data_IF_817850757821
#
_entry.id   IF_817850757821
#
_cell.length_a   1.000
_cell.length_b   1.000
_cell.length_c   1.000
_cell.angle_alpha   90.00
_cell.angle_beta   90.00
_cell.angle_gamma   90.00
#
_symmetry.space_group_name_H-M   'P 1'
#
loop_
_entity.id
_entity.type
_entity.pdbx_description
1 polymer ?
#
# COMPACT_ATOMS: atom_id res chain seq x y z
N UNK A 1 9.05 -39.80 5.88
CA UNK A 1 9.80 -39.39 5.23
C UNK A 1 9.52 -37.56 5.74
N UNK A 2 9.35 -37.19 7.00
CA UNK A 2 9.09 -35.63 7.48
C UNK A 2 9.68 -34.46 6.33
N UNK A 3 9.07 -34.27 5.26
CA UNK A 3 9.83 -33.06 4.67
C UNK A 3 10.16 -31.75 5.54
N UNK A 4 11.41 -31.40 5.54
CA UNK A 4 11.98 -29.78 6.04
C UNK A 4 10.87 -29.00 5.34
N UNK A 5 9.96 -28.35 6.51
CA UNK A 5 9.45 -27.28 6.40
C UNK A 5 10.33 -26.27 6.14
N UNK A 6 10.00 -25.60 5.12
CA UNK A 6 10.89 -24.32 4.60
C UNK A 6 10.98 -23.01 6.01
N UNK A 7 12.00 -22.13 6.01
CA UNK A 7 11.88 -20.67 6.49
C UNK A 7 11.47 -19.78 5.48
N UNK A 8 10.15 -19.57 6.22
CA UNK A 8 9.09 -18.55 5.65
C UNK A 8 9.46 -17.54 6.52
N UNK A 9 9.33 -15.95 6.06
CA UNK A 9 9.18 -14.76 6.29
C UNK A 9 7.85 -15.03 7.23
N UNK A 10 6.94 -15.75 7.16
CA UNK A 10 5.93 -15.84 8.18
C UNK A 10 5.66 -16.58 9.24
N UNK A 11 6.68 -17.65 9.05
CA UNK A 11 6.79 -18.27 10.28
C UNK A 11 7.71 -18.04 11.40
N UNK A 12 8.56 -17.12 10.91
CA UNK A 12 9.72 -16.34 11.58
C UNK A 12 9.28 -15.31 12.58
N UNK A 13 7.95 -14.54 12.42
CA UNK A 13 8.16 -13.36 12.92
C UNK A 13 6.89 -14.04 14.14
N UNK A 14 7.01 -13.24 15.53
CA UNK A 14 5.81 -13.60 16.43
C UNK A 14 5.44 -12.52 16.13
N UNK A 15 4.00 -12.41 15.19
CA UNK A 15 2.96 -11.75 14.81
C UNK A 15 2.08 -10.84 16.43
N UNK A 16 2.05 -11.78 16.87
CA UNK A 16 1.43 -11.36 18.36
C UNK A 16 2.18 -10.48 19.53
N UNK A 17 3.29 -10.99 19.52
CA UNK A 17 4.10 -10.25 20.14
C UNK A 17 4.72 -8.92 19.60
N UNK A 18 4.52 -8.71 18.01
CA UNK A 18 4.43 -7.40 17.23
C UNK A 18 3.60 -6.67 17.27
N UNK A 19 2.60 -7.08 17.52
CA UNK A 19 1.03 -6.67 17.56
C UNK A 19 1.06 -5.79 19.27
N UNK A 20 1.55 -6.52 20.08
CA UNK A 20 1.66 -6.42 21.37
C UNK A 20 2.98 -5.12 21.82
N UNK A 21 4.28 -5.39 21.05
CA UNK A 21 5.12 -4.29 20.96
C UNK A 21 4.77 -3.03 20.35
N UNK A 22 3.96 -3.02 19.51
CA UNK A 22 3.87 -2.24 18.46
C UNK A 22 2.61 -1.42 19.22
N UNK A 23 1.27 -1.63 19.50
CA UNK A 23 0.42 -1.35 20.28
C UNK A 23 0.74 0.00 21.84
N UNK A 24 1.81 -1.16 22.44
CA UNK A 24 2.57 -0.18 22.98
C UNK A 24 3.44 0.68 22.75
N UNK A 25 4.00 1.00 21.85
CA UNK A 25 5.02 2.02 21.23
C UNK A 25 4.63 3.04 20.34
N UNK A 26 2.59 2.96 20.30
CA UNK A 26 2.26 3.73 19.39
C UNK A 26 1.50 5.34 20.23
N UNK A 27 1.47 6.09 19.28
CA UNK A 27 1.90 7.85 19.89
C UNK A 27 0.34 7.79 20.37
N UNK A 28 0.11 8.52 21.32
CA UNK A 28 -1.61 8.65 21.85
C UNK A 28 -2.61 9.67 21.00
N UNK A 29 -2.99 9.32 20.63
CA UNK A 29 -4.42 10.62 20.02
C UNK A 29 -3.84 11.47 20.30
N UNK A 30 -4.05 12.41 19.64
CA UNK A 30 -4.28 14.21 19.41
C UNK A 30 -5.38 14.58 20.58
N UNK A 31 -5.39 15.11 21.60
CA UNK A 31 -6.08 15.57 22.56
C UNK A 31 -7.54 16.21 21.85
N UNK A 32 -8.48 15.78 22.60
CA UNK A 32 -9.68 15.54 21.90
C UNK A 32 -10.55 15.12 22.73
N UNK A 33 -11.94 15.55 22.95
CA UNK A 33 -12.80 15.43 23.88
C UNK A 33 -13.78 14.24 23.53
N UNK A 34 -14.23 13.43 24.29
CA UNK A 34 -14.91 12.21 23.83
C UNK A 34 -16.25 12.47 23.30
N UNK A 35 -16.89 14.00 23.48
CA UNK A 35 -17.62 14.05 22.05
C UNK A 35 -16.91 14.21 20.52
N UNK A 36 -16.04 14.81 20.86
CA UNK A 36 -15.11 15.25 19.29
C UNK A 36 -14.76 13.68 19.01
N UNK A 37 -14.57 12.96 19.61
CA UNK A 37 -14.09 11.33 19.55
C UNK A 37 -15.21 10.29 18.75
N UNK A 38 -16.42 10.70 19.73
CA UNK A 38 -17.80 9.83 18.73
C UNK A 38 -18.19 10.64 18.02
N UNK A 39 -17.88 12.14 17.63
CA UNK A 39 -18.28 12.37 16.55
C UNK A 39 -17.56 12.01 14.92
N UNK A 40 -16.63 12.19 14.97
CA UNK A 40 -15.22 11.91 13.90
C UNK A 40 -15.63 10.45 13.59
N UNK A 41 -15.88 9.15 14.88
CA UNK A 41 -16.47 7.86 14.45
C UNK A 41 -17.84 7.68 13.63
N UNK A 42 -19.10 8.61 14.37
CA UNK A 42 -19.88 8.57 13.85
C UNK A 42 -20.20 8.61 12.23
N UNK A 43 -19.59 10.13 11.77
CA UNK A 43 -19.16 10.52 10.36
C UNK A 43 -18.04 9.76 9.74
N UNK A 44 -17.51 9.13 10.22
CA UNK A 44 -16.49 8.61 9.06
C UNK A 44 -17.38 7.10 9.12
N UNK A 45 -17.89 6.80 9.70
CA UNK A 45 -19.19 5.47 9.27
C UNK A 45 -19.59 5.82 8.89
N UNK A 46 -21.10 6.73 8.38
CA UNK A 46 -21.43 7.95 7.46
C UNK A 46 -20.78 7.72 6.22
N UNK A 47 -19.89 8.81 6.46
CA UNK A 47 -18.95 9.05 5.20
C UNK A 47 -18.43 7.85 4.28
N UNK A 48 -18.03 6.50 5.16
CA UNK A 48 -18.16 5.40 4.39
C UNK A 48 -18.69 4.95 3.47
N UNK A 49 -19.89 4.96 4.06
CA UNK A 49 -21.06 4.80 3.14
C UNK A 49 -21.86 5.33 2.27
N UNK A 50 -21.51 6.94 2.51
CA UNK A 50 -22.18 7.69 1.44
C UNK A 50 -20.60 8.04 0.09
N UNK A 51 -19.96 7.46 0.16
CA UNK A 51 -18.46 7.57 -0.46
C UNK A 51 -18.97 6.12 -1.49
N UNK A 52 -19.87 5.44 -1.42
CA UNK A 52 -19.80 4.21 -1.93
C UNK A 52 -20.32 4.04 -3.55
N UNK A 53 -21.30 4.85 -3.58
CA UNK A 53 -22.47 5.13 -5.22
C UNK A 53 -21.76 6.17 -5.77
N UNK A 54 -21.11 7.51 -5.17
CA UNK A 54 -20.38 8.11 -6.61
C UNK A 54 -19.21 7.75 -6.40
N UNK A 55 -18.25 6.49 -6.23
CA UNK A 55 -17.17 5.45 -6.27
C UNK A 55 -17.73 4.71 -7.75
N UNK A 56 -18.72 3.80 -7.66
CA UNK A 56 -19.49 2.40 -8.48
C UNK A 56 -19.63 3.54 -9.95
N UNK A 57 -20.45 4.91 -9.65
CA UNK A 57 -21.27 5.42 -10.78
C UNK A 57 -19.55 6.31 -11.50
N UNK A 58 -18.84 6.51 -10.80
CA UNK A 58 -17.27 7.08 -12.03
C UNK A 58 -16.96 5.74 -12.30
N UNK A 59 -16.73 4.38 -11.40
CA UNK A 59 -15.58 3.91 -12.17
C UNK A 59 -16.15 2.35 -13.18
N UNK A 60 -17.63 2.65 -12.77
CA UNK A 60 -18.81 1.50 -13.31
C UNK A 60 -18.07 0.04 -12.30
N UNK A 61 -17.65 0.23 -11.47
CA UNK A 61 -16.58 -1.47 -10.79
C UNK A 61 -18.00 -1.73 -10.17
N UNK A 62 -18.85 -2.72 -10.24
CA UNK A 62 -19.97 -3.46 -9.52
C UNK A 62 -19.48 -4.25 -8.62
N UNK A 63 -19.73 -4.71 -7.80
CA UNK A 63 -19.42 -6.09 -6.78
C UNK A 63 -20.63 -6.77 -6.23
N UNK A 64 -20.72 -8.29 -6.74
CA UNK A 64 -22.26 -8.99 -6.10
C UNK A 64 -22.06 -9.19 -4.25
N UNK A 65 -23.01 -8.98 -4.13
CA UNK A 65 -23.15 -8.87 -2.29
C UNK A 65 -23.23 -7.47 -1.61
N UNK A 66 -23.11 -7.95 -0.55
CA UNK A 66 -23.15 -6.78 1.15
C UNK A 66 -21.73 -6.50 0.86
N UNK A 67 -21.78 -5.38 0.84
CA UNK A 67 -20.15 -4.58 1.22
C UNK A 67 -20.12 -4.10 3.30
N UNK A 68 -19.27 -4.73 3.47
CA UNK A 68 -19.20 -5.10 4.75
C UNK A 68 -19.29 -3.57 5.52
N UNK A 69 -19.56 -3.01 6.73
CA UNK A 69 -19.11 -1.55 7.10
C UNK A 69 -17.99 -1.23 7.60
N UNK A 70 -17.53 -0.38 6.94
CA UNK A 70 -15.86 0.68 7.69
C UNK A 70 -15.92 0.04 8.73
N UNK A 71 -14.58 0.22 9.55
CA UNK A 71 -14.12 -0.10 10.53
C UNK A 71 -13.25 0.77 11.09
N UNK A 72 -13.86 2.10 12.06
CA UNK A 72 -13.37 3.20 12.54
C UNK A 72 -12.57 2.56 13.41
N UNK A 73 -10.85 2.82 13.91
CA UNK A 73 -10.48 2.02 14.51
C UNK A 73 -9.64 3.15 15.35
N UNK A 74 -9.24 3.06 16.14
CA UNK A 74 -7.53 3.59 16.99
C UNK A 74 -6.35 3.15 16.25
N UNK A 75 -5.20 3.69 16.70
CA UNK A 75 -3.39 2.81 15.98
C UNK A 75 -3.57 1.75 16.92
N UNK A 76 -3.51 1.65 17.84
CA UNK A 76 -3.31 -0.16 18.52
C UNK A 76 -4.37 -0.93 18.25
N UNK A 77 -6.04 -0.69 17.58
CA UNK A 77 -6.47 -1.56 16.84
C UNK A 77 -6.10 -1.51 15.11
N UNK A 78 -5.63 -0.61 15.18
CA UNK A 78 -5.52 -1.16 13.18
C UNK A 78 -3.34 -1.76 13.53
N UNK A 79 -2.80 -1.17 14.08
CA UNK A 79 -1.78 -2.13 14.35
C UNK A 79 -1.90 -3.82 14.57
N UNK A 80 -3.51 -4.23 15.62
CA UNK A 80 -3.63 -5.83 15.41
C UNK A 80 -4.01 -6.41 14.31
N UNK A 81 -4.73 -5.32 13.74
CA UNK A 81 -5.60 -5.95 12.05
C UNK A 81 -4.20 -5.92 11.22
N UNK A 82 -3.27 -4.99 11.26
CA UNK A 82 -2.25 -5.04 10.35
C UNK A 82 -1.17 -5.82 10.67
N UNK A 83 -0.86 -6.66 11.46
CA UNK A 83 -0.17 -7.67 12.13
C UNK A 83 -0.87 -8.86 11.65
N UNK A 84 -2.08 -9.28 11.99
CA UNK A 84 -2.79 -9.99 11.18
C UNK A 84 -3.05 -10.28 10.30
N UNK A 85 -3.25 -9.27 8.99
CA UNK A 85 -3.60 -9.11 7.57
C UNK A 85 -1.44 -9.59 7.47
N UNK A 86 -0.66 -9.38 7.73
CA UNK A 86 0.71 -9.30 7.57
C UNK A 86 0.68 -11.29 7.65
N UNK A 87 0.39 -11.40 8.39
CA UNK A 87 0.71 -12.98 8.67
C UNK A 87 -0.41 -14.06 8.08
N UNK A 88 -1.54 -13.58 8.08
CA UNK A 88 -2.54 -14.14 6.66
C UNK A 88 -1.87 -13.93 5.32
N UNK A 89 -1.41 -13.07 4.63
CA UNK A 89 -0.65 -12.53 3.50
C UNK A 89 0.97 -13.63 3.18
N UNK A 90 1.64 -13.61 4.53
CA UNK A 90 2.54 -15.07 4.58
C UNK A 90 2.38 -16.27 4.84
N UNK A 91 1.40 -16.34 4.77
CA UNK A 91 1.15 -18.05 5.67
C UNK A 91 1.91 -18.06 6.70
N UNK A 92 1.85 -17.10 7.64
CA UNK A 92 2.37 -17.40 9.07
C UNK A 92 1.71 -18.25 9.91
N UNK A 93 2.47 -19.22 10.65
CA UNK A 93 1.51 -19.62 11.79
C UNK A 93 1.82 -19.01 13.22
N UNK A 94 0.39 -19.09 13.89
CA UNK A 94 0.16 -18.64 14.90
C UNK A 94 1.37 -19.04 16.41
N UNK A 95 2.62 -20.07 15.96
CA UNK A 95 3.35 -20.14 16.71
C UNK A 95 4.82 -20.00 15.90
N UNK A 96 5.50 -18.73 16.12
CA UNK A 96 6.98 -18.70 15.32
C UNK A 96 7.89 -20.18 15.61
N UNK A 97 8.73 -20.17 14.65
CA UNK A 97 9.66 -21.36 14.87
C UNK A 97 11.15 -20.82 15.68
N UNK A 98 11.24 -20.73 17.00
CA UNK A 98 11.90 -20.10 17.54
C UNK A 98 11.64 -19.23 18.43
N UNK A 99 11.50 -19.36 19.83
CA UNK A 99 11.33 -18.64 20.87
C UNK A 99 11.83 -17.50 20.97
N UNK A 100 13.29 -17.31 20.97
CA UNK A 100 14.37 -16.00 20.96
C UNK A 100 14.33 -14.95 19.58
N UNK A 101 14.55 -15.60 18.62
CA UNK A 101 14.55 -15.24 17.40
C UNK A 101 13.27 -14.36 16.76
N UNK A 102 12.15 -15.16 16.92
CA UNK A 102 10.75 -14.64 16.60
C UNK A 102 10.41 -13.75 17.59
N UNK A 103 10.84 -13.51 18.61
CA UNK A 103 10.60 -12.12 19.49
C UNK A 103 11.58 -11.08 19.37
N UNK A 104 12.71 -10.93 18.55
CA UNK A 104 13.52 -10.00 18.43
C UNK A 104 12.91 -9.42 16.90
N UNK A 105 12.70 -10.44 15.96
CA UNK A 105 12.01 -10.10 14.80
C UNK A 105 10.37 -9.32 14.75
N UNK A 106 9.60 -9.61 15.90
CA UNK A 106 8.79 -9.42 16.40
C UNK A 106 8.61 -7.63 17.05
N UNK A 107 9.48 -7.62 17.72
CA UNK A 107 9.68 -6.05 18.23
C UNK A 107 9.62 -5.26 17.27
N UNK A 108 11.27 -5.49 16.39
CA UNK A 108 11.40 -4.91 14.82
C UNK A 108 10.23 -4.10 14.24
N UNK A 109 9.19 -5.58 14.48
CA UNK A 109 8.27 -5.70 13.15
C UNK A 109 7.71 -4.77 13.96
N UNK A 110 7.19 -4.81 15.21
CA UNK A 110 6.05 -4.01 15.85
C UNK A 110 6.50 -2.36 16.32
N UNK A 111 7.75 -2.20 16.02
CA UNK A 111 7.96 -0.56 16.01
C UNK A 111 7.70 -0.42 14.64
N UNK A 112 7.70 -1.00 13.52
CA UNK A 112 7.50 -0.50 12.20
C UNK A 112 6.01 -0.33 12.18
N UNK A 113 5.46 -1.30 12.77
CA UNK A 113 4.27 -1.12 12.89
C UNK A 113 3.05 0.43 13.51
N UNK A 114 3.81 0.53 14.69
CA UNK A 114 3.81 1.35 15.26
C UNK A 114 3.61 3.17 14.89
N UNK A 115 5.15 2.86 13.88
CA UNK A 115 5.71 4.15 13.26
C UNK A 115 4.51 4.15 11.86
N UNK A 116 4.34 3.18 11.42
CA UNK A 116 3.44 3.25 10.14
C UNK A 116 1.81 3.75 10.35
N UNK A 117 1.44 3.50 11.93
CA UNK A 117 0.53 3.76 12.16
C UNK A 117 -0.15 5.39 12.49
N UNK A 118 1.21 6.13 13.11
CA UNK A 118 1.33 7.23 12.92
C UNK A 118 0.61 7.84 11.66
N UNK A 119 0.79 7.48 10.63
CA UNK A 119 0.86 8.46 9.01
C UNK A 119 -0.61 7.77 8.58
N UNK A 120 -0.72 6.73 8.58
CA UNK A 120 -2.08 6.33 7.50
C UNK A 120 -3.13 6.60 7.95
N UNK A 121 -4.34 7.02 7.27
CA UNK A 121 -5.57 7.75 7.41
C UNK A 121 -6.30 6.79 7.59
N UNK A 122 -6.91 5.41 6.41
CA UNK A 122 -7.46 4.98 6.37
C UNK A 122 -6.67 3.56 5.44
N UNK A 123 -7.48 2.50 5.34
CA UNK A 123 -6.74 1.30 4.11
C UNK A 123 -7.46 0.59 4.40
N UNK A 124 -7.97 -0.17 2.93
CA UNK A 124 -8.89 -1.45 2.72
C UNK A 124 -7.65 -2.60 2.58
N UNK A 125 -7.82 -3.28 3.67
CA UNK A 125 -7.14 -4.33 3.84
C UNK A 125 -7.97 -5.85 3.25
N UNK A 126 -7.68 -6.15 2.03
CA UNK A 126 -8.00 -7.65 1.34
C UNK A 126 -7.44 -8.96 2.00
N UNK A 127 -7.18 -9.01 2.73
CA UNK A 127 -6.68 -10.08 3.90
C UNK A 127 -7.20 -9.97 5.10
N UNK A 128 -7.83 -8.93 5.21
CA UNK A 128 -8.97 -8.60 6.76
C UNK A 128 -9.65 -9.06 7.11
N UNK A 129 -10.09 -10.03 8.22
CA UNK A 129 -11.67 -10.17 8.66
C UNK A 129 -11.93 -11.85 8.38
N UNK A 130 -10.60 -12.19 8.23
CA UNK A 130 -10.93 -13.80 8.24
C UNK A 130 -10.69 -13.77 6.19
N UNK A 131 -10.48 -13.01 5.57
CA UNK A 131 -10.10 -13.18 4.19
C UNK A 131 -11.08 -12.33 3.19
N UNK A 132 -12.26 -12.01 4.20
CA UNK A 132 -13.33 -10.94 3.67
C UNK A 132 -12.96 -9.45 2.89
N UNK A 133 -12.06 -9.24 3.08
CA UNK A 133 -11.54 -7.61 3.08
C UNK A 133 -11.97 -7.20 4.38
N UNK A 134 -11.54 -5.80 4.61
CA UNK A 134 -12.05 -5.05 5.68
C UNK A 134 -10.92 -3.32 5.52
N UNK A 135 -12.41 -2.71 5.16
CA UNK A 135 -11.75 -0.97 5.12
C UNK A 135 -12.02 -0.76 6.40
N UNK A 136 -10.41 -0.47 7.03
CA UNK A 136 -10.26 0.38 8.25
C UNK A 136 -10.18 2.01 8.19
N UNK A 137 -10.62 2.88 9.11
CA UNK A 137 -10.44 4.05 9.43
C UNK A 137 -9.73 4.56 10.51
N UNK A 138 -8.49 4.81 10.41
CA UNK A 138 -8.28 5.62 11.51
C UNK A 138 -8.29 6.75 12.32
N UNK A 139 -9.39 6.52 12.94
CA UNK A 139 -9.86 8.46 13.75
C UNK A 139 -8.75 9.17 14.46
N UNK A 140 -7.72 9.19 14.67
CA UNK A 140 -6.86 9.91 15.47
C UNK A 140 -6.09 10.46 14.39
N UNK A 141 -5.82 10.27 13.79
CA UNK A 141 -5.01 10.30 12.53
C UNK A 141 -5.70 11.38 11.66
N UNK A 142 -7.23 10.64 11.64
CA UNK A 142 -8.01 11.98 10.80
C UNK A 142 -8.52 12.78 11.17
N UNK A 143 -8.33 12.66 12.78
CA UNK A 143 -8.32 14.62 13.41
C UNK A 143 -7.65 15.15 13.63
N UNK A 144 -5.97 14.60 13.41
CA UNK A 144 -4.34 14.88 13.30
C UNK A 144 -4.31 16.19 11.92
N UNK A 145 -5.16 15.06 11.36
CA UNK A 145 -4.60 15.51 9.33
C UNK A 145 -5.96 16.99 8.89
N UNK A 146 -6.95 16.56 9.50
CA UNK A 146 -7.95 17.70 9.52
C UNK A 146 -7.64 18.76 10.10
N UNK A 147 -7.00 19.32 11.35
CA UNK A 147 -6.63 20.34 11.98
C UNK A 147 -5.21 20.77 11.79
N UNK A 148 -4.80 19.85 11.24
CA UNK A 148 -3.27 20.99 10.61
C UNK A 148 -3.77 21.29 9.25
N UNK A 149 -4.35 20.86 8.52
CA UNK A 149 -4.63 21.26 7.04
C UNK A 149 -5.63 22.61 7.15
N UNK A 150 -6.45 22.20 8.88
CA UNK A 150 -7.78 23.48 8.66
C UNK A 150 -8.73 23.67 8.06
N UNK A 151 -8.91 22.37 6.90
CA UNK A 151 -10.46 21.90 6.03
C UNK A 151 -11.49 21.88 7.24
N UNK A 152 -12.41 21.83 6.09
CA UNK A 152 -13.56 21.62 6.49
C UNK A 152 -13.94 20.10 7.07
N UNK A 153 -14.28 19.99 8.21
CA UNK A 153 -14.15 18.23 9.01
C UNK A 153 -14.75 17.12 8.00
N UNK A 154 -16.02 17.61 7.65
CA UNK A 154 -17.04 16.84 6.91
C UNK A 154 -16.65 16.27 5.87
N UNK A 155 -16.04 17.59 5.05
CA UNK A 155 -15.86 17.32 3.44
C UNK A 155 -14.21 16.78 3.54
N UNK A 156 -13.11 16.56 4.80
CA UNK A 156 -12.42 15.71 4.36
C UNK A 156 -12.27 14.59 4.91
N UNK A 157 -13.41 14.03 5.55
CA UNK A 157 -13.55 12.75 6.10
C UNK A 157 -14.14 12.26 5.11
N UNK A 158 -15.00 12.83 4.13
CA UNK A 158 -15.55 12.21 3.03
C UNK A 158 -14.44 11.87 2.26
N UNK A 159 -13.68 13.23 1.56
CA UNK A 159 -12.74 12.75 0.97
C UNK A 159 -12.01 11.57 1.16
N UNK A 160 -11.19 11.13 2.40
CA UNK A 160 -10.40 10.07 2.77
C UNK A 160 -11.06 8.82 2.57
N UNK A 161 -12.33 9.04 2.78
CA UNK A 161 -13.74 7.75 2.87
C UNK A 161 -14.00 7.10 1.42
N UNK A 162 -13.90 8.50 0.02
CA UNK A 162 -13.86 8.45 -1.46
C UNK A 162 -12.78 7.45 -1.50
N UNK A 163 -11.18 7.86 -0.91
CA UNK A 163 -9.78 7.40 -1.84
C UNK A 163 -10.43 5.89 -1.19
N UNK A 164 -10.31 5.57 -0.16
CA UNK A 164 -9.94 4.16 0.49
C UNK A 164 -11.42 2.96 -0.02
N UNK A 165 -12.66 4.13 -0.23
CA UNK A 165 -13.80 3.17 -0.76
C UNK A 165 -13.65 2.77 -2.11
N UNK A 166 -12.55 3.80 -2.67
CA UNK A 166 -12.38 3.47 -4.14
C UNK A 166 -11.02 2.01 -4.28
N UNK A 167 -10.25 2.12 -3.20
CA UNK A 167 -9.68 0.50 -3.16
C UNK A 167 -10.56 -0.55 -2.63
N UNK A 168 -11.87 -0.35 -1.87
CA UNK A 168 -12.11 -1.39 -1.55
C UNK A 168 -12.85 -2.19 -2.81
N UNK A 169 -13.70 -0.95 -3.23
CA UNK A 169 -14.29 -1.36 -5.11
C UNK A 169 -13.45 -1.78 -5.96
N UNK A 170 -12.15 -1.61 -6.03
CA UNK A 170 -11.49 -2.20 -7.20
C UNK A 170 -10.92 -3.84 -6.54
N UNK A 171 -10.35 -4.15 -5.25
CA UNK A 171 -10.30 -5.51 -4.82
C UNK A 171 -11.78 -6.61 -4.60
N UNK A 172 -12.46 -5.96 -4.68
CA UNK A 172 -14.25 -6.55 -4.36
C UNK A 172 -14.48 -6.76 -4.95
N UNK A 173 -14.44 -5.81 -6.68
CA UNK A 173 -14.86 -6.05 -8.04
C UNK A 173 -14.26 -7.38 -8.83
N UNK A 174 -12.85 -7.07 -8.41
CA UNK A 174 -11.69 -7.97 -9.19
C UNK A 174 -10.55 -9.15 -8.01
N UNK A 175 -11.62 -10.05 -7.55
CA UNK A 175 -11.39 -10.97 -6.27
C UNK A 175 -9.76 -11.61 -6.52
N UNK A 176 -9.33 -11.71 -7.77
CA UNK A 176 -8.16 -12.19 -8.22
C UNK A 176 -6.74 -10.98 -7.87
N UNK A 177 -7.22 -9.80 -7.70
CA UNK A 177 -6.59 -9.00 -7.16
C UNK A 177 -5.39 -9.51 -6.31
N UNK A 178 -6.17 -10.03 -4.89
CA UNK A 178 -5.31 -10.28 -3.38
C UNK A 178 -4.16 -11.79 -3.66
N UNK A 179 -5.39 -12.37 -4.68
CA UNK A 179 -4.46 -13.80 -5.01
C UNK A 179 -3.20 -13.53 -5.90
N UNK A 180 -3.55 -12.58 -6.98
CA UNK A 180 -2.05 -12.01 -7.43
C UNK A 180 -0.76 -11.24 -6.24
N UNK A 181 -1.29 -10.20 -5.59
CA UNK A 181 -0.69 -9.97 -4.56
C UNK A 181 0.15 -11.36 -3.46
N UNK A 182 -0.51 -12.17 -3.24
CA UNK A 182 -0.44 -13.07 -2.01
C UNK A 182 1.07 -13.87 -3.03
N UNK A 183 0.76 -14.68 -4.17
CA UNK A 183 1.83 -15.15 -4.95
C UNK A 183 3.11 -14.27 -5.13
N UNK A 184 2.89 -13.14 -5.32
CA UNK A 184 4.27 -11.89 -5.93
C UNK A 184 5.16 -11.54 -4.71
N UNK A 185 3.88 -11.74 -3.23
CA UNK A 185 4.74 -11.20 -2.05
C UNK A 185 5.00 -13.21 -1.31
N UNK A 186 4.91 -14.16 -1.78
CA UNK A 186 5.22 -15.33 -0.95
C UNK A 186 6.54 -15.27 -2.25
N UNK A 187 6.88 -15.21 -3.77
CA UNK A 187 8.07 -15.12 -4.59
C UNK A 187 8.92 -14.72 -3.84
N UNK A 188 8.62 -13.37 -3.10
CA UNK A 188 9.91 -12.02 -2.65
C UNK A 188 10.30 -12.56 -1.08
N UNK A 189 9.43 -13.56 -0.11
CA UNK A 189 9.58 -14.06 1.00
C UNK A 189 10.51 -15.86 0.71
N UNK A 190 10.13 -16.22 -0.67
CA UNK A 190 10.78 -17.24 -0.13
C UNK A 190 12.51 -17.28 -0.35
N UNK A 191 13.58 -17.06 0.68
CA UNK A 191 14.40 -17.80 0.62
C UNK A 191 14.95 -19.28 0.62
N UNK A 192 15.44 -19.90 -0.33
CA UNK A 192 16.15 -21.56 -0.44
C UNK A 192 16.95 -21.24 0.42
N UNK A 193 17.24 -22.18 1.19
CA UNK A 193 18.73 -21.96 2.42
C UNK A 193 19.41 -22.48 1.77
N UNK A 194 19.61 -23.10 0.48
CA UNK A 194 21.16 -23.27 -0.12
C UNK A 194 21.19 -21.92 -1.08
N UNK A 195 21.19 -20.76 -1.02
CA UNK A 195 21.39 -19.72 -1.84
C UNK A 195 22.18 -18.79 -1.48
N UNK A 196 22.81 -18.92 0.22
CA UNK A 196 23.65 -17.86 0.85
C UNK A 196 24.66 -18.11 0.06
N UNK A 197 25.40 -18.66 -0.45
CA UNK A 197 26.60 -18.86 -1.77
C UNK A 197 26.18 -18.14 -2.65
N UNK A 198 25.11 -18.24 -3.10
CA UNK A 198 24.74 -17.76 -4.03
C UNK A 198 24.58 -16.07 -4.08
N UNK A 199 24.14 -15.82 -2.95
CA UNK A 199 23.96 -14.22 -2.60
C UNK A 199 25.52 -13.67 -2.53
N UNK A 200 26.08 -14.42 -1.57
CA UNK A 200 27.88 -13.69 -1.24
C UNK A 200 28.31 -13.91 -3.04
N UNK A 201 28.16 -14.89 -3.46
CA UNK A 201 28.92 -14.79 -5.11
C UNK A 201 28.31 -13.96 -5.97
N UNK A 202 27.07 -13.75 -5.87
CA UNK A 202 26.35 -12.42 -6.57
C UNK A 202 26.92 -10.80 -6.10
N UNK A 203 27.18 -10.51 -4.80
CA UNK A 203 27.85 -9.74 -4.17
C UNK A 203 29.17 -9.33 -4.78
N UNK A 204 29.97 -10.23 -4.71
CA UNK A 204 31.43 -10.89 -5.09
C UNK A 204 31.66 -10.12 -7.00
N UNK A 205 30.56 -10.63 -7.43
CA UNK A 205 30.52 -10.49 -8.66
C UNK A 205 29.97 -8.79 -9.12
N UNK A 206 29.30 -8.22 -8.32
CA UNK A 206 28.63 -6.97 -8.40
C UNK A 206 29.54 -5.88 -8.17
N UNK A 207 31.20 -6.01 -6.65
CA UNK A 207 31.93 -5.92 -6.59
C UNK A 207 33.12 -5.74 -7.73
N UNK A 208 33.24 -7.23 -8.44
CA UNK A 208 34.01 -7.23 -9.11
C UNK A 208 34.09 -6.65 -10.40
N UNK A 209 32.34 -6.60 -10.80
CA UNK A 209 31.96 -5.45 -12.29
C UNK A 209 32.21 -3.99 -12.14
N UNK A 210 32.42 -3.94 -10.66
CA UNK A 210 32.48 -2.36 -10.76
C UNK A 210 34.23 -1.70 -10.37
N UNK A 211 34.93 -2.54 -10.54
CA UNK A 211 36.33 -2.91 -10.66
C UNK A 211 36.74 -2.28 -12.52
N UNK A 212 36.42 -3.36 -13.01
CA UNK A 212 37.06 -2.75 -14.23
C UNK A 212 35.70 -1.97 -15.33
N UNK A 213 36.07 -0.52 -15.21
CA UNK A 213 35.60 0.65 -15.86
C UNK A 213 36.14 1.93 -15.41
N UNK A 214 37.06 1.61 -15.83
CA UNK A 214 37.35 3.54 -16.68
C UNK A 214 36.65 4.23 -17.08
N UNK A 215 36.23 5.54 -17.13
CA UNK A 215 35.67 6.61 -18.19
C UNK A 215 34.01 6.23 -18.50
N UNK A 216 33.25 7.56 -18.26
CA UNK A 216 32.21 8.04 -19.14
C UNK A 216 31.06 7.41 -19.41
N UNK A 217 30.01 8.59 -18.61
CA UNK A 217 28.47 8.78 -18.60
C UNK A 217 27.70 8.31 -17.82
N UNK A 218 26.85 9.38 -17.24
CA UNK A 218 25.68 9.07 -16.87
C UNK A 218 25.08 7.86 -16.69
N UNK A 219 24.55 7.16 -15.14
CA UNK A 219 22.88 7.21 -14.62
C UNK A 219 24.16 6.32 -13.40
N UNK A 220 23.51 7.52 -12.33
CA UNK A 220 23.54 6.79 -10.75
C UNK A 220 22.68 5.92 -10.50
N UNK A 221 22.62 4.35 -9.64
CA UNK A 221 21.56 3.68 -9.48
C UNK A 221 21.37 4.16 -8.07
N UNK A 222 20.63 4.94 -7.91
CA UNK A 222 20.43 5.91 -6.61
C UNK A 222 20.51 4.42 -5.36
N UNK A 223 20.91 4.04 -4.15
CA UNK A 223 20.08 3.44 -3.30
C UNK A 223 20.28 2.14 -2.75
N UNK A 224 20.07 1.70 -1.67
CA UNK A 224 19.42 0.47 -1.22
C UNK A 224 19.24 -0.41 -1.82
N UNK A 225 17.91 0.19 -2.74
CA UNK A 225 17.51 -0.82 -3.97
C UNK A 225 17.75 -1.22 -5.09
N UNK A 226 19.50 -0.20 -5.93
CA UNK A 226 19.76 -1.05 -6.35
C UNK A 226 21.12 -2.15 -5.71
N UNK A 227 20.85 -2.47 -4.51
CA UNK A 227 21.67 -2.87 -3.90
C UNK A 227 21.03 -4.36 -3.57
N UNK A 228 19.86 -4.44 -3.21
CA UNK A 228 18.51 -5.55 -3.10
C UNK A 228 18.02 -6.02 -4.82
N UNK A 229 18.48 -5.46 -5.49
CA UNK A 229 17.98 -5.48 -6.78
C UNK A 229 19.22 -6.27 -7.14
N UNK A 230 20.58 -5.97 -6.85
CA UNK A 230 21.41 -6.69 -7.57
C UNK A 230 21.76 -8.13 -6.83
N UNK A 231 21.37 -8.00 -5.51
CA UNK A 231 21.16 -9.05 -4.58
C UNK A 231 20.33 -10.26 -5.07
N UNK A 232 19.03 -10.16 -5.19
CA UNK A 232 17.57 -10.66 -5.65
C UNK A 232 17.71 -11.10 -6.79
N UNK A 233 17.49 -12.54 -7.25
CA UNK A 233 16.95 -13.35 -7.99
C UNK A 233 15.94 -13.07 -8.93
N UNK A 234 15.95 -13.33 -10.15
CA UNK A 234 15.24 -12.96 -11.37
C UNK A 234 13.39 -12.65 -10.76
N UNK A 235 12.99 -14.36 -10.23
CA UNK A 235 12.17 -14.12 -10.09
C UNK A 235 11.45 -13.62 -8.96
N UNK A 236 12.80 -13.03 -7.97
CA UNK A 236 12.26 -12.10 -7.11
C UNK A 236 11.97 -10.33 -7.44
N UNK A 237 12.62 -10.11 -8.41
CA UNK A 237 12.84 -8.72 -9.10
C UNK A 237 11.36 -8.73 -9.75
N UNK A 238 10.86 -10.06 -10.61
CA UNK A 238 9.98 -9.39 -10.84
C UNK A 238 8.86 -9.51 -10.54
N UNK A 239 8.62 -10.52 -9.21
CA UNK A 239 7.53 -10.05 -8.45
C UNK A 239 7.60 -8.75 -7.62
N UNK A 240 8.63 -8.31 -7.38
CA UNK A 240 8.57 -7.11 -7.02
C UNK A 240 8.23 -5.86 -8.02
N UNK A 241 8.26 -5.80 -9.75
CA UNK A 241 8.21 -4.97 -10.22
C UNK A 241 6.88 -5.40 -10.20
N UNK A 242 6.24 -6.32 -10.66
CA UNK A 242 4.57 -6.45 -10.51
C UNK A 242 3.71 -5.79 -8.82
N UNK A 243 4.31 -6.01 -7.97
CA UNK A 243 4.30 -4.94 -6.75
C UNK A 243 3.75 -3.70 -7.01
N UNK A 244 4.88 -3.17 -7.27
CA UNK A 244 5.12 -1.52 -7.68
C UNK A 244 4.15 -1.21 -8.70
N UNK A 245 4.30 -1.83 -9.59
CA UNK A 245 3.07 -1.78 -11.18
C UNK A 245 2.06 -1.62 -10.59
N UNK A 246 1.38 -2.86 -9.82
CA UNK A 246 -0.08 -2.99 -9.77
C UNK A 246 -0.91 -1.89 -8.66
N UNK A 247 0.28 -1.47 -7.13
CA UNK A 247 0.65 -0.69 -6.59
C UNK A 247 0.33 0.90 -7.17
N UNK A 248 1.31 1.49 -8.17
CA UNK A 248 0.67 2.69 -9.11
C UNK A 248 0.15 2.61 -9.57
N UNK A 249 -0.66 1.45 -10.44
CA UNK A 249 -1.96 1.41 -11.02
C UNK A 249 -3.56 1.75 -9.78
N UNK A 250 -3.07 1.12 -8.86
CA UNK A 250 -4.74 1.11 -8.09
C UNK A 250 -4.53 2.42 -7.37
N UNK A 251 -3.48 3.11 -7.34
CA UNK A 251 -3.21 4.49 -6.47
C UNK A 251 -3.37 5.79 -7.61
N UNK A 252 -2.93 5.18 -8.93
CA UNK A 252 -3.09 6.51 -10.08
C UNK A 252 -4.82 6.35 -10.34
N UNK A 253 -5.19 5.29 -10.58
CA UNK A 253 -6.53 4.81 -10.44
C UNK A 253 -7.65 5.25 -9.59
N UNK A 254 -7.13 5.34 -8.36
CA UNK A 254 -8.04 5.92 -7.07
C UNK A 254 -7.96 8.04 -7.06
N UNK A 255 -6.64 8.29 -7.55
CA UNK A 255 -6.71 9.84 -7.93
C UNK A 255 -7.08 10.16 -8.56
N UNK A 256 -6.94 9.23 -10.06
CA UNK A 256 -8.67 9.91 -11.38
C UNK A 256 -9.91 9.90 -10.27
N UNK A 257 -10.31 8.82 -9.78
CA UNK A 257 -11.69 8.37 -9.51
C UNK A 257 -12.35 9.97 -8.60
N UNK A 258 -10.88 10.12 -7.35
CA UNK A 258 -11.14 11.16 -6.60
C UNK A 258 -11.35 12.67 -7.10
N UNK A 259 -10.46 13.10 -8.27
CA UNK A 259 -11.21 14.37 -9.73
C UNK A 259 -12.31 13.96 -9.84
N UNK A 260 -12.90 12.75 -10.34
CA UNK A 260 -13.83 12.94 -11.36
C UNK A 260 -15.03 12.91 -10.38
N UNK A 261 -15.47 12.42 -8.64
CA UNK A 261 -16.20 12.61 -8.02
C UNK A 261 -16.81 14.13 -8.06
N UNK A 262 -15.02 15.28 -8.46
CA UNK A 262 -16.01 16.45 -7.92
C UNK A 262 -16.14 17.08 -7.06
N UNK A 263 -16.71 18.67 -7.31
CA UNK A 263 -17.42 19.09 -5.79
C UNK A 263 -18.96 18.98 -5.38
N UNK A 264 -19.31 18.61 -6.43
CA UNK A 264 -20.56 18.03 -6.19
C UNK A 264 -20.83 17.31 -5.13
N UNK A 265 -19.92 16.34 -4.70
CA UNK A 265 -20.07 15.30 -3.40
C UNK A 265 -19.18 15.87 -2.07
N UNK A 266 -17.87 16.36 -2.73
CA UNK A 266 -16.92 16.87 -1.57
C UNK A 266 -16.90 18.69 -2.42
N UNK A 267 -17.76 19.28 -1.39
CA UNK A 267 -17.79 21.45 -1.78
C UNK A 267 -16.09 21.43 -1.74
N UNK A 268 -15.59 21.51 -0.67
CA UNK A 268 -14.17 21.99 -0.63
C UNK A 268 -13.21 21.22 -1.44
N UNK A 269 -12.88 20.10 -2.02
CA UNK A 269 -12.52 18.94 -2.72
C UNK A 269 -10.81 19.77 -3.08
N UNK A 270 -11.14 20.83 -3.95
CA UNK A 270 -9.90 21.72 -4.11
C UNK A 270 -9.22 22.41 -3.57
N UNK A 271 -9.76 22.74 -2.37
CA UNK A 271 -8.84 23.16 -1.20
C UNK A 271 -8.42 22.12 0.06
N UNK A 272 -8.64 21.06 -0.41
CA UNK A 272 -8.30 19.69 0.68
C UNK A 272 -6.97 19.25 -0.50
N UNK A 273 -7.22 19.30 -1.37
CA UNK A 273 -5.96 18.71 -2.25
C UNK A 273 -5.34 19.59 -2.23
N UNK A 274 -5.16 20.85 -2.46
CA UNK A 274 -4.20 21.98 -2.43
C UNK A 274 -3.45 22.04 -1.04
N UNK A 275 -3.78 21.78 0.24
CA UNK A 275 -3.25 21.88 1.33
C UNK A 275 -2.89 20.54 1.75
N UNK A 276 -3.31 19.37 1.06
CA UNK A 276 -2.90 18.24 1.18
C UNK A 276 -1.16 17.83 0.45
N UNK A 277 -1.52 17.85 -0.51
CA UNK A 277 0.16 18.38 -1.61
C UNK A 277 0.60 19.40 -0.46
N UNK A 278 0.86 20.21 -0.50
CA UNK A 278 1.32 21.35 0.30
C UNK A 278 2.06 20.93 1.33
N UNK A 279 0.97 19.85 2.38
CA UNK A 279 1.41 19.44 3.67
C UNK A 279 2.39 18.13 2.95
N UNK A 280 2.18 17.42 1.94
CA UNK A 280 3.22 16.50 2.01
C UNK A 280 4.46 16.80 1.06
N UNK A 281 4.77 18.16 0.17
CA UNK A 281 5.80 18.97 0.07
C UNK A 281 6.70 19.41 0.83
N UNK A 282 5.93 20.08 1.95
CA UNK A 282 6.75 21.02 3.11
C UNK A 282 7.07 20.51 4.61
N UNK A 283 6.89 19.35 4.83
CA UNK A 283 7.77 18.74 5.85
C UNK A 283 7.96 17.18 5.72
N UNK A 284 8.73 16.73 5.98
CA UNK A 284 8.77 15.52 5.73
C UNK A 284 10.10 15.79 6.83
N UNK A 285 9.80 14.50 8.83
CA UNK A 285 11.14 14.39 9.48
C UNK A 285 12.13 13.96 8.95
N UNK A 286 13.58 13.92 9.85
CA UNK A 286 14.53 13.68 8.62
C UNK A 286 14.74 11.45 9.18
N UNK A 287 13.83 11.37 9.84
CA UNK A 287 13.63 9.53 10.14
C UNK A 287 12.46 9.46 9.13
N UNK A 288 11.29 9.87 7.96
CA UNK A 288 10.96 9.51 7.39
C UNK A 288 11.85 9.22 5.44
N UNK A 289 13.14 10.34 5.92
CA UNK A 289 13.89 9.93 4.98
C UNK A 289 14.78 8.77 5.20
N UNK A 290 15.27 7.96 6.27
CA UNK A 290 15.71 7.28 6.78
C UNK A 290 14.83 5.93 6.02
N UNK A 291 13.83 6.01 6.72
CA UNK A 291 12.86 4.35 5.61
C UNK A 291 12.85 4.65 4.36
N UNK A 292 12.75 5.99 3.77
CA UNK A 292 12.98 5.95 2.16
C UNK A 292 14.26 5.40 1.66
N UNK A 293 15.10 5.88 2.52
CA UNK A 293 16.24 5.12 2.19
C UNK A 293 16.79 3.68 2.46
N UNK A 294 16.35 3.04 3.44
CA UNK A 294 16.27 1.69 3.70
C UNK A 294 15.51 1.00 2.81
N UNK A 295 14.27 1.46 2.58
CA UNK A 295 13.34 0.40 1.39
C UNK A 295 13.35 0.92 0.42
N UNK A 296 14.24 2.09 -0.26
CA UNK A 296 14.26 2.57 -1.62
C UNK A 296 13.10 3.09 -2.23
N UNK A 297 12.16 3.55 -1.21
CA UNK A 297 11.01 4.54 -1.42
C UNK A 297 11.38 5.86 -2.11
N UNK A 298 12.14 6.43 -2.57
CA UNK A 298 12.11 7.62 -3.57
C UNK A 298 11.21 7.62 -5.17
N UNK A 299 10.46 6.02 -5.64
CA UNK A 299 10.21 6.06 -5.97
C UNK A 299 8.54 6.02 -5.91
N UNK A 300 7.89 6.30 -4.46
CA UNK A 300 6.51 6.61 -4.30
C UNK A 300 6.08 7.53 -4.83
N UNK A 301 6.97 8.91 -4.80
CA UNK A 301 6.17 10.39 -5.32
C UNK A 301 6.39 10.95 -7.00
N UNK A 302 7.32 9.87 -7.54
CA UNK A 302 7.50 9.77 -9.32
C UNK A 302 6.10 8.50 -9.54
N UNK A 303 6.06 7.47 -9.14
CA UNK A 303 4.85 6.68 -9.14
C UNK A 303 3.41 7.13 -9.38
N UNK A 304 3.29 7.90 -8.42
CA UNK A 304 1.54 8.23 -8.19
C UNK A 304 1.27 9.78 -9.64
N UNK A 305 2.12 10.23 -9.89
CA UNK A 305 1.73 11.67 -10.49
C UNK A 305 1.88 10.10 -11.98
N UNK A 306 2.92 9.22 -12.17
CA UNK A 306 2.60 8.19 -13.60
C UNK A 306 1.54 7.70 -13.58
N UNK A 307 0.97 7.16 -12.37
CA UNK A 307 -0.44 6.05 -12.38
C UNK A 307 -1.31 7.04 -12.80
N UNK A 308 -1.86 8.11 -12.12
CA UNK A 308 -2.28 8.82 -12.55
C UNK A 308 -2.56 9.40 -13.90
N UNK A 309 -1.24 10.00 -14.41
CA UNK A 309 -0.97 10.32 -15.95
C UNK A 309 -1.49 9.16 -16.65
N UNK A 310 -0.85 7.97 -16.65
CA UNK A 310 -1.33 6.49 -17.50
C UNK A 310 -3.20 6.88 -17.06
N UNK A 311 -3.80 6.36 -15.89
CA UNK A 311 -5.18 6.08 -15.95
C UNK A 311 -5.95 7.61 -16.95
N UNK A 312 -5.75 9.04 -16.53
CA UNK A 312 -6.17 9.78 -17.09
C UNK A 312 -6.24 9.70 -18.60
N UNK A 313 -4.57 9.52 -19.35
CA UNK A 313 -4.87 9.44 -20.49
C UNK A 313 -5.29 7.71 -21.18
N UNK A 314 -5.85 7.16 -20.62
CA UNK A 314 -6.70 5.78 -21.39
C UNK A 314 -7.86 6.44 -21.07
N UNK A 315 -8.41 6.91 -19.58
CA UNK A 315 -9.89 7.46 -19.82
C UNK A 315 -10.23 8.22 -20.95
N UNK A 316 -9.43 9.37 -20.97
CA UNK A 316 -9.73 10.50 -21.57
C UNK A 316 -9.92 9.49 -23.25
N UNK A 317 -8.97 8.53 -23.82
CA UNK A 317 -8.63 8.29 -24.86
C UNK A 317 -9.83 7.00 -25.46
N UNK A 318 -9.84 6.24 -24.40
CA UNK A 318 -11.18 5.39 -24.61
C UNK A 318 -12.30 5.44 -23.95
N UNK A 319 -12.31 6.25 -22.75
CA UNK A 319 -13.18 6.16 -22.13
C UNK A 319 -12.98 4.77 -21.04
N UNK A 320 -13.78 5.08 -19.39
CA UNK A 320 -13.87 4.40 -18.24
C UNK A 320 -14.13 2.60 -18.63
N UNK A 321 -15.42 2.59 -19.69
CA UNK A 321 -15.41 0.98 -19.74
C UNK A 321 -14.29 0.32 -20.52
N UNK A 322 -13.47 0.54 -21.32
CA UNK A 322 -12.83 0.37 -22.06
C UNK A 322 -11.37 0.21 -21.18
N UNK A 323 -11.68 1.27 -20.53
CA UNK A 323 -10.54 1.17 -19.20
C UNK A 323 -10.56 0.37 -18.47
N UNK A 324 -12.03 -0.29 -18.16
CA UNK A 324 -11.44 -1.52 -17.02
C UNK A 324 -11.19 -2.79 -17.67
N UNK A 325 -10.86 -2.93 -18.93
CA UNK A 325 -10.63 -4.20 -19.69
C UNK A 325 -9.06 -4.43 -18.81
N UNK A 326 -8.63 -3.56 -17.81
CA UNK A 326 -7.14 -4.06 -17.48
C UNK A 326 -7.83 -4.94 -16.30
N UNK A 327 -9.03 -4.87 -15.51
CA UNK A 327 -9.25 -5.72 -14.32
C UNK A 327 -9.86 -6.75 -15.05
N UNK A 328 -9.58 -7.70 -16.11
CA UNK A 328 -9.89 -9.10 -16.62
C UNK A 328 -8.98 -10.27 -16.45
N UNK A 329 -7.43 -9.77 -16.19
CA UNK A 329 -6.84 -10.83 -15.07
C UNK A 329 -5.28 -10.02 -15.51
N UNK A 330 -4.34 -10.67 -14.64
CA UNK A 330 -2.96 -10.70 -14.67
C UNK A 330 -2.21 -9.78 -15.86
N UNK A 331 -2.64 -10.26 -17.11
CA UNK A 331 -1.83 -10.00 -18.24
C UNK A 331 -2.65 -8.65 -18.64
N UNK A 332 -3.49 -8.29 -18.33
CA UNK A 332 -4.28 -6.72 -19.04
C UNK A 332 -3.53 -5.68 -18.12
N UNK A 333 -2.62 -5.64 -16.98
CA UNK A 333 -2.02 -5.12 -16.08
C UNK A 333 -0.84 -4.45 -16.76
N UNK A 334 -1.00 -2.74 -16.66
CA UNK A 334 0.31 -2.65 -17.22
C UNK A 334 1.73 -2.99 -17.19
N UNK A 335 2.56 -2.87 -17.85
CA UNK A 335 4.30 -3.19 -18.19
C UNK A 335 4.98 -1.82 -17.15
N UNK A 336 5.55 -2.17 -16.65
CA UNK A 336 6.47 -0.40 -15.86
C UNK A 336 6.68 0.19 -17.48
N UNK A 337 7.22 0.14 -18.61
CA UNK A 337 7.11 1.24 -19.48
C UNK A 337 5.99 1.54 -20.42
N UNK A 338 5.07 0.86 -19.88
CA UNK A 338 3.33 1.07 -20.43
C UNK A 338 3.18 2.53 -19.90
N UNK A 339 3.13 2.63 -18.11
CA UNK A 339 2.74 3.62 -17.40
C UNK A 339 3.84 4.33 -17.65
N UNK A 340 5.08 4.69 -18.44
CA UNK A 340 5.28 6.00 -19.28
C UNK A 340 4.71 6.13 -20.66
N UNK A 341 4.45 4.91 -20.87
CA UNK A 341 3.43 5.30 -22.11
C UNK A 341 2.37 4.93 -22.74
N UNK A 342 1.01 5.18 -22.36
CA UNK A 342 0.05 4.54 -22.01
C UNK A 342 -0.48 4.16 -23.42
N UNK A 343 -0.54 4.56 -24.37
CA UNK A 343 -0.25 3.93 -25.65
C UNK A 343 0.27 2.66 -26.01
N UNK A 344 0.84 2.63 -25.53
CA UNK A 344 1.41 0.70 -25.46
C UNK A 344 0.33 -0.26 -25.24
N UNK A 345 0.17 0.46 -23.90
CA UNK A 345 -0.98 -0.39 -22.82
C UNK A 345 -2.22 -0.50 -23.93
N UNK A 346 -2.84 0.76 -24.43
CA UNK A 346 -4.00 0.55 -25.52
C UNK A 346 -3.54 -0.65 -26.46
N UNK A 347 -2.25 0.22 -27.74
CA UNK A 347 -2.34 -0.94 -28.33
C UNK A 347 -2.27 -2.70 -28.38
N UNK A 348 -1.84 -2.99 -26.89
CA UNK A 348 -1.82 -4.52 -26.76
C UNK A 348 -3.28 -4.72 -25.78
N UNK A 349 -4.04 -3.76 -25.23
CA UNK A 349 -5.37 -4.49 -24.72
C UNK A 349 -6.56 -4.35 -25.24
N UNK A 350 -6.57 -2.67 -25.82
CA UNK A 350 -7.64 -2.18 -26.34
C UNK A 350 -7.62 -2.68 -27.91
#
# INVERSE_FOLDING_TARGET
>A
MTGASELTLGNTVDWEFAASVGERLARPAPPSTEYTRRQVIDELTVAAEKAEPPVRDVTGLIADGVVPPARVVDRPAWIRSAAESMRAMTHGSAKPRGFLTGRITGAQTGAVLAFVASGILGQYDPFGAAGEGCLLLVYPNVIAVERQLRVEPSDFRLWVCLHEVTHRVQFTANPWLSGYMSQALNLLTFEPVDDIGRVVSRLADFIRSRGHGTDDSEVNPSGILGLVRAVQSEPQRKALDQLLVLGTLLEGHAEHVMDAVGPMVVPSVATIRRRFDDRRHHKQPPLQRLVRALLGFDAKLSQYTRGKAFVDHVVDRAGMKLFNTIWSGPETLPLPAEIENPQRWIDRVL
#
